data_IF_461481588115
#
_entry.id   IF_461481588115
#
_cell.length_a   1.000
_cell.length_b   1.000
_cell.length_c   1.000
_cell.angle_alpha   90.00
_cell.angle_beta   90.00
_cell.angle_gamma   90.00
#
_symmetry.space_group_name_H-M   'P 1'
#
loop_
_entity.id
_entity.type
_entity.pdbx_description
1 polymer ?
#
# COMPACT_ATOMS: atom_id res chain seq x y z
N UNK A 1 -11.93 -5.35 13.73
CA UNK A 1 -12.90 -3.91 12.87
C UNK A 1 -12.66 -4.63 11.91
N UNK A 2 -13.72 -5.28 10.54
CA UNK A 2 -13.53 -5.40 9.54
C UNK A 2 -13.88 -4.30 8.21
N UNK A 3 -12.72 -4.03 7.56
CA UNK A 3 -12.38 -2.89 6.97
C UNK A 3 -13.44 -3.01 5.47
N UNK A 4 -14.46 -3.10 5.10
CA UNK A 4 -15.09 -2.74 4.09
C UNK A 4 -14.61 -1.42 2.85
N UNK A 5 -13.61 -2.48 2.38
CA UNK A 5 -13.36 -0.82 1.24
C UNK A 5 -11.59 -1.43 0.75
N UNK A 6 -11.29 -0.59 0.44
CA UNK A 6 -9.68 -0.02 0.28
C UNK A 6 -8.76 0.51 0.91
N UNK A 7 -7.81 -0.42 1.51
CA UNK A 7 -7.30 0.68 2.92
C UNK A 7 -5.94 0.01 2.53
N UNK A 8 -5.05 0.86 3.15
CA UNK A 8 -3.85 1.05 3.45
C UNK A 8 -2.86 -0.07 4.40
N UNK A 9 -1.97 -0.90 4.09
CA UNK A 9 -1.88 -1.45 5.50
C UNK A 9 -0.39 -1.87 5.14
N UNK A 10 0.75 -1.02 6.75
CA UNK A 10 2.26 -1.71 6.67
C UNK A 10 1.98 -2.79 7.39
N UNK A 11 2.93 -3.77 7.04
CA UNK A 11 3.48 -4.43 7.86
C UNK A 11 5.34 -5.00 7.77
N UNK A 12 5.29 -4.94 9.08
CA UNK A 12 7.06 -5.38 9.96
C UNK A 12 6.59 -6.79 9.87
N UNK A 13 7.51 -7.65 8.88
CA UNK A 13 7.45 -9.03 9.09
C UNK A 13 9.38 -9.12 9.76
N UNK A 14 9.50 -9.59 10.79
CA UNK A 14 10.97 -10.12 11.29
C UNK A 14 10.84 -11.15 12.26
N UNK A 15 11.81 -11.65 12.45
CA UNK A 15 12.52 -12.79 13.67
C UNK A 15 12.92 -12.01 14.27
N UNK A 16 13.14 -12.44 15.73
CA UNK A 16 13.51 -12.06 17.13
C UNK A 16 15.12 -12.59 16.97
N UNK A 17 15.56 -12.53 15.98
CA UNK A 17 17.31 -12.75 15.64
C UNK A 17 17.90 -11.88 15.46
N UNK A 18 19.11 -11.16 16.15
CA UNK A 18 19.74 -10.59 15.28
C UNK A 18 20.39 -10.91 14.52
N UNK A 19 20.57 -9.69 13.86
CA UNK A 19 21.22 -9.54 11.76
C UNK A 19 20.18 -10.82 11.02
N UNK A 20 19.02 -11.02 11.47
CA UNK A 20 17.94 -11.65 10.53
C UNK A 20 17.55 -10.71 9.51
N UNK A 21 16.98 -11.19 7.97
CA UNK A 21 16.89 -9.74 7.06
C UNK A 21 14.81 -9.01 8.04
N UNK A 22 14.93 -7.74 7.92
CA UNK A 22 13.83 -7.20 8.23
C UNK A 22 12.76 -7.19 6.38
N UNK A 23 11.21 -7.77 7.22
CA UNK A 23 10.63 -7.01 5.38
C UNK A 23 9.76 -6.37 5.82
N UNK A 24 9.63 -5.03 5.30
CA UNK A 24 8.67 -4.26 4.93
C UNK A 24 7.51 -4.50 4.30
N UNK A 25 6.36 -4.38 3.59
CA UNK A 25 5.48 -4.68 3.48
C UNK A 25 4.36 -3.61 3.09
N UNK A 26 4.32 -2.82 2.28
CA UNK A 26 3.41 -1.67 1.88
C UNK A 26 2.00 -2.11 1.31
N UNK A 27 0.48 -2.37 1.82
CA UNK A 27 0.03 -2.93 0.70
C UNK A 27 -1.36 -2.26 1.07
N UNK A 28 -1.66 -2.39 -0.14
CA UNK A 28 -2.72 -1.88 -0.64
C UNK A 28 -4.09 -2.83 -0.73
N UNK A 29 -5.31 -3.27 0.35
CA UNK A 29 -6.39 -4.16 0.16
C UNK A 29 -7.10 -3.90 -0.14
N UNK A 30 -7.82 -4.68 -1.49
CA UNK A 30 -9.36 -4.32 -1.90
C UNK A 30 -10.32 -5.38 -1.01
N UNK A 31 -11.06 -5.32 -0.48
CA UNK A 31 -11.91 -6.08 0.56
C UNK A 31 -12.77 -6.39 -0.88
N UNK A 32 -13.46 -5.65 -1.47
CA UNK A 32 -14.59 -6.41 -2.73
C UNK A 32 -14.01 -7.34 -3.43
N UNK A 33 -12.71 -7.30 -4.23
CA UNK A 33 -12.21 -8.24 -4.96
C UNK A 33 -11.16 -9.14 -4.50
N UNK A 34 -11.14 -8.80 -2.73
CA UNK A 34 -10.31 -9.97 -2.31
C UNK A 34 -8.78 -9.85 -2.58
N UNK A 35 -8.34 -8.84 -3.36
CA UNK A 35 -6.84 -8.51 -3.64
C UNK A 35 -6.00 -8.07 -3.11
N UNK A 36 -5.06 -8.57 -2.91
CA UNK A 36 -3.59 -7.35 -2.60
C UNK A 36 -2.74 -6.81 -3.26
N UNK A 37 -2.11 -5.55 -3.43
CA UNK A 37 -1.22 -5.18 -4.24
C UNK A 37 0.00 -4.33 -3.36
N UNK A 38 0.87 -4.08 -3.95
CA UNK A 38 2.00 -3.34 -2.89
C UNK A 38 3.19 -3.64 -3.38
N UNK A 39 3.90 -3.29 -2.63
CA UNK A 39 5.45 -3.33 -2.38
C UNK A 39 5.75 -3.88 -1.46
N UNK A 40 7.07 -4.89 -1.52
CA UNK A 40 7.99 -5.66 -0.72
C UNK A 40 9.19 -4.96 -0.68
N UNK A 41 10.12 -4.61 0.22
CA UNK A 41 11.59 -4.53 1.01
C UNK A 41 11.97 -5.31 1.79
N UNK A 42 12.92 -6.02 1.83
CA UNK A 42 13.52 -6.35 2.85
C UNK A 42 15.15 -5.64 2.73
N UNK A 43 14.87 -5.31 3.96
CA UNK A 43 17.07 -4.84 4.43
C UNK A 43 17.16 -6.19 5.58
N UNK A 44 18.89 -5.73 5.34
CA UNK A 44 19.93 -6.48 6.98
C UNK A 44 20.57 -5.84 6.67
N UNK A 45 20.83 -5.32 8.37
CA UNK A 45 21.62 -4.62 9.11
C UNK A 45 23.60 -5.22 9.10
N UNK A 46 23.29 -6.75 8.97
CA UNK A 46 25.01 -6.69 9.12
C UNK A 46 25.12 -7.15 7.99
N UNK A 47 26.71 -7.27 7.75
CA UNK A 47 27.83 -8.02 6.75
C UNK A 47 27.71 -9.31 5.98
N UNK A 48 26.95 -9.90 4.75
CA UNK A 48 27.00 -8.69 3.84
C UNK A 48 25.30 -7.78 4.03
N UNK A 49 25.39 -6.68 3.68
CA UNK A 49 24.40 -5.84 3.94
C UNK A 49 23.34 -6.50 2.55
N UNK A 50 21.92 -6.41 3.27
CA UNK A 50 21.17 -7.03 2.02
C UNK A 50 20.11 -6.19 2.01
N UNK A 51 19.78 -5.19 0.37
CA UNK A 51 18.57 -4.79 0.05
C UNK A 51 17.96 -5.33 -1.39
N UNK A 52 16.99 -5.54 -0.94
CA UNK A 52 15.77 -6.47 -2.06
C UNK A 52 14.63 -5.57 -1.94
N UNK A 53 13.93 -5.47 -3.32
CA UNK A 53 13.02 -4.60 -3.41
C UNK A 53 12.01 -5.59 -4.83
N UNK A 54 10.61 -5.45 -4.50
CA UNK A 54 9.56 -5.96 -5.49
C UNK A 54 8.60 -5.62 -5.22
N UNK A 55 7.61 -4.75 -6.55
CA UNK A 55 6.14 -5.05 -6.10
C UNK A 55 5.73 -6.17 -6.19
N UNK A 56 4.49 -6.48 -5.13
CA UNK A 56 3.64 -7.41 -4.72
C UNK A 56 2.44 -7.43 -4.80
N UNK A 57 1.85 -8.21 -5.59
CA UNK A 57 0.27 -8.44 -5.82
C UNK A 57 -0.13 -10.37 -5.05
N UNK A 58 -1.43 -10.34 -5.62
CA UNK A 58 -1.58 -11.76 -5.12
C UNK A 58 -3.26 -11.13 -4.50
N UNK A 59 -3.49 -12.49 -3.41
CA UNK A 59 -5.08 -12.30 -2.84
C UNK A 59 -4.77 -12.78 -1.57
N UNK A 60 -6.24 -12.54 -1.06
CA UNK A 60 -6.27 -12.84 0.79
C UNK A 60 -7.50 -13.88 0.81
N UNK A 61 -7.90 -14.85 1.74
CA UNK A 61 -8.66 -15.42 1.95
C UNK A 61 -8.83 -15.82 3.31
N UNK A 62 -10.48 -16.06 3.89
CA UNK A 62 -10.45 -15.69 5.36
C UNK A 62 -10.60 -17.31 5.18
N UNK A 63 -9.71 -17.79 6.86
CA UNK A 63 -10.45 -19.17 6.86
C UNK A 63 -10.62 -19.20 8.15
N UNK A 64 -11.66 -20.56 8.43
CA UNK A 64 -11.81 -21.02 9.54
C UNK A 64 -10.88 -22.09 9.90
N UNK A 65 -9.79 -22.65 10.67
CA UNK A 65 -9.00 -23.10 11.26
C UNK A 65 -9.86 -24.11 12.19
N UNK A 66 -11.37 -23.81 12.69
CA UNK A 66 -11.78 -24.63 13.11
C UNK A 66 -13.36 -24.51 13.74
N UNK A 67 -14.52 -25.18 13.55
CA UNK A 67 -16.12 -24.07 13.20
C UNK A 67 -15.85 -23.68 15.08
N UNK A 68 -14.96 -23.75 16.02
CA UNK A 68 -14.92 -22.87 17.29
C UNK A 68 -13.65 -21.87 16.88
N UNK A 69 -13.06 -22.07 15.97
CA UNK A 69 -11.74 -20.74 16.11
C UNK A 69 -12.41 -19.42 15.76
N UNK A 70 -11.14 -18.86 15.98
CA UNK A 70 -11.52 -17.23 14.91
C UNK A 70 -11.42 -17.10 13.71
N UNK A 71 -11.86 -16.21 12.70
CA UNK A 71 -11.54 -15.90 11.57
C UNK A 71 -9.83 -15.66 11.46
N UNK A 72 -8.74 -16.57 10.36
CA UNK A 72 -7.97 -16.13 10.36
C UNK A 72 -7.68 -15.50 8.57
N UNK A 73 -6.69 -14.70 8.67
CA UNK A 73 -6.65 -14.40 6.98
C UNK A 73 -5.18 -14.87 6.66
N UNK A 74 -5.50 -15.83 5.47
CA UNK A 74 -4.49 -16.49 4.48
C UNK A 74 -4.08 -15.19 3.70
N UNK A 75 -2.79 -15.00 3.39
CA UNK A 75 -2.76 -13.61 2.83
C UNK A 75 -1.30 -14.89 1.66
N UNK A 76 -1.31 -14.55 0.36
CA UNK A 76 -0.52 -14.99 -0.61
C UNK A 76 -0.42 -13.92 -1.46
N UNK A 77 0.69 -13.56 -1.31
CA UNK A 77 1.90 -12.57 -2.90
C UNK A 77 2.92 -13.37 -3.25
N UNK A 78 2.27 -12.95 -4.44
CA UNK A 78 3.79 -13.33 -5.59
C UNK A 78 4.41 -11.54 -5.90
N UNK A 79 5.83 -11.72 -6.51
CA UNK A 79 6.07 -10.56 -6.71
C UNK A 79 7.40 -10.46 -7.63
N UNK A 80 7.76 -9.76 -8.34
CA UNK A 80 9.20 -9.51 -9.10
C UNK A 80 9.58 -7.70 -9.09
N UNK A 81 10.37 -7.43 -9.83
CA UNK A 81 10.92 -6.09 -9.72
C UNK A 81 10.18 -5.09 -10.95
N UNK A 82 8.91 -6.20 -11.83
CA UNK A 82 8.46 -5.63 -12.92
C UNK A 82 6.71 -5.39 -12.21
N UNK A 83 5.84 -5.16 -13.22
CA UNK A 83 4.29 -5.69 -12.96
C UNK A 83 3.92 -6.53 -13.05
N UNK A 84 2.64 -7.10 -12.05
CA UNK A 84 2.45 -8.87 -12.77
C UNK A 84 2.05 -9.15 -13.88
N UNK A 85 1.69 -8.16 -14.59
CA UNK A 85 1.60 -8.33 -16.41
C UNK A 85 3.00 -8.42 -16.86
N UNK A 86 4.28 -8.72 -16.35
CA UNK A 86 5.61 -8.94 -17.30
C UNK A 86 5.64 -10.17 -17.55
N UNK A 87 6.52 -10.04 -18.27
CA UNK A 87 7.14 -11.73 -18.64
C UNK A 87 8.42 -12.22 -17.58
N UNK A 88 8.82 -11.18 -16.52
CA UNK A 88 10.05 -10.93 -15.93
C UNK A 88 9.37 -12.26 -14.99
N UNK A 89 10.47 -13.16 -14.31
CA UNK A 89 10.37 -14.67 -13.37
C UNK A 89 9.85 -13.92 -11.59
N UNK A 90 9.27 -14.23 -11.27
CA UNK A 90 8.65 -14.03 -9.88
C UNK A 90 9.57 -14.29 -8.84
N UNK A 91 10.75 -12.90 -8.21
CA UNK A 91 11.39 -13.17 -7.06
C UNK A 91 11.09 -13.11 -5.91
N UNK A 92 10.04 -13.03 -5.67
CA UNK A 92 9.28 -12.80 -4.56
C UNK A 92 7.82 -13.66 -4.02
N UNK A 93 8.42 -14.38 -2.96
CA UNK A 93 7.09 -15.12 -2.47
C UNK A 93 6.69 -15.41 -1.19
N UNK A 94 5.61 -14.68 -0.41
CA UNK A 94 5.17 -14.88 1.09
C UNK A 94 3.35 -15.40 0.75
N UNK A 95 4.25 -16.53 1.98
CA UNK A 95 2.47 -16.84 2.78
C UNK A 95 2.36 -16.64 4.10
N UNK A 96 1.04 -15.85 4.38
CA UNK A 96 0.84 -15.11 5.58
C UNK A 96 -0.38 -16.14 6.52
N UNK A 97 -0.31 -15.94 7.40
CA UNK A 97 -1.61 -16.19 8.30
C UNK A 97 -1.35 -15.09 9.23
N UNK A 98 -2.67 -14.28 9.50
CA UNK A 98 -3.11 -13.01 9.70
C UNK A 98 -3.83 -13.11 10.75
N UNK A 99 -4.40 -12.29 11.90
CA UNK A 99 -5.78 -12.62 13.00
C UNK A 99 -6.54 -11.80 11.74
N UNK A 100 -7.60 -11.78 12.40
CA UNK A 100 -9.02 -11.18 11.80
C UNK A 100 -9.07 -9.49 11.82
N UNK A 101 -8.45 -9.25 13.02
CA UNK A 101 -7.88 -7.56 12.93
C UNK A 101 -7.36 -6.98 11.41
N UNK A 102 -6.19 -8.14 11.21
CA UNK A 102 -5.12 -7.67 10.12
C UNK A 102 -3.87 -6.86 10.73
N UNK A 103 -3.69 -7.11 12.22
CA UNK A 103 -2.93 -6.44 12.87
C UNK A 103 -1.54 -7.49 13.11
N UNK A 104 -1.92 -8.64 13.26
CA UNK A 104 -0.60 -9.80 14.19
C UNK A 104 -1.13 -10.91 12.87
N UNK A 105 0.38 -11.61 13.04
CA UNK A 105 0.88 -12.54 12.32
C UNK A 105 1.72 -13.59 12.53
N UNK A 106 1.59 -14.78 11.41
CA UNK A 106 3.03 -15.10 10.76
C UNK A 106 3.17 -15.18 9.60
N UNK A 107 4.30 -15.20 8.84
CA UNK A 107 4.38 -15.31 7.80
C UNK A 107 5.84 -15.62 7.42
N UNK A 108 6.13 -16.66 6.35
CA UNK A 108 7.06 -16.83 5.54
C UNK A 108 7.24 -16.37 3.89
N UNK A 109 8.21 -16.50 3.90
CA UNK A 109 8.54 -15.67 2.48
C UNK A 109 9.64 -16.16 2.34
N UNK A 110 10.17 -16.62 0.64
CA UNK A 110 11.10 -16.10 -0.15
C UNK A 110 11.38 -14.97 -0.91
N UNK A 111 12.52 -15.08 -1.05
CA UNK A 111 12.99 -13.83 -1.93
C UNK A 111 13.99 -14.36 -3.20
N UNK A 112 14.35 -14.28 -4.33
CA UNK A 112 15.44 -14.53 -5.18
C UNK A 112 16.80 -13.34 -4.97
N UNK A 113 18.02 -13.62 -4.38
CA UNK A 113 18.97 -12.58 -4.43
C UNK A 113 20.47 -13.65 -4.25
N UNK A 114 21.30 -12.84 -5.44
CA UNK A 114 22.60 -13.04 -5.58
C UNK A 114 22.38 -14.51 -6.26
N UNK A 115 21.61 -14.86 -6.76
CA UNK A 115 21.04 -16.16 -7.93
C UNK A 115 21.03 -17.16 -6.94
N UNK A 116 20.72 -17.27 -5.57
CA UNK A 116 20.06 -18.06 -5.14
C UNK A 116 18.51 -17.47 -4.07
N UNK A 117 17.47 -18.52 -3.76
CA UNK A 117 16.35 -18.55 -3.17
C UNK A 117 16.89 -18.43 -1.63
N UNK A 118 16.66 -17.52 -1.04
CA UNK A 118 16.61 -17.52 0.59
C UNK A 118 15.52 -17.48 1.10
N UNK A 119 15.11 -18.41 2.47
CA UNK A 119 13.93 -18.49 3.02
C UNK A 119 13.85 -18.08 4.21
N UNK A 120 12.64 -17.55 4.65
CA UNK A 120 12.53 -16.77 6.40
C UNK A 120 11.29 -17.89 6.22
N UNK A 121 11.39 -18.19 7.12
CA UNK A 121 10.03 -19.20 7.92
C UNK A 121 9.62 -18.50 8.92
N UNK A 122 8.03 -18.56 9.53
CA UNK A 122 7.76 -18.09 11.08
C UNK A 122 8.01 -16.60 11.47
N UNK A 123 8.44 -15.93 10.90
CA UNK A 123 8.43 -14.85 11.09
C UNK A 123 7.28 -14.24 11.23
N UNK A 124 7.64 -13.03 12.23
CA UNK A 124 6.35 -12.61 13.07
C UNK A 124 5.97 -11.51 12.35
N UNK A 125 4.61 -10.81 12.20
CA UNK A 125 4.16 -10.12 11.48
C UNK A 125 3.26 -9.18 11.99
N UNK A 126 3.84 -8.08 12.36
CA UNK A 126 2.89 -6.95 12.78
C UNK A 126 2.52 -5.76 12.04
N UNK A 127 1.42 -5.01 12.60
CA UNK A 127 1.37 -3.84 11.71
C UNK A 127 2.17 -2.42 11.49
N UNK A 128 2.86 -2.11 11.16
CA UNK A 128 3.89 -1.02 11.69
C UNK A 128 2.72 0.21 12.40
N UNK A 129 3.21 0.88 13.04
CA UNK A 129 2.26 2.02 13.46
C UNK A 129 2.36 3.19 12.19
N UNK A 130 0.81 3.55 12.24
CA UNK A 130 0.54 4.40 11.13
C UNK A 130 1.67 5.59 11.44
N UNK A 131 2.12 5.60 10.17
CA UNK A 131 3.43 6.56 10.29
C UNK A 131 2.97 7.88 9.70
N UNK A 132 2.27 9.08 10.64
CA UNK A 132 2.33 9.83 10.68
C UNK A 132 3.21 10.69 9.35
N UNK A 133 3.09 11.05 8.53
CA UNK A 133 3.96 11.66 7.54
C UNK A 133 3.94 12.84 8.40
N UNK A 134 5.48 12.85 9.31
CA UNK A 134 6.39 13.75 9.76
C UNK A 134 6.87 14.52 8.69
N UNK A 135 6.46 15.98 8.71
CA UNK A 135 7.58 16.56 7.55
C UNK A 135 8.36 16.68 7.30
N UNK A 136 8.71 16.19 6.10
CA UNK A 136 10.09 15.69 6.36
C UNK A 136 10.98 16.90 6.21
N UNK A 137 11.62 18.00 6.65
CA UNK A 137 12.38 19.01 6.31
C UNK A 137 13.21 18.88 5.62
N UNK A 138 13.47 19.57 4.03
CA UNK A 138 14.53 19.15 3.33
C UNK A 138 14.01 18.61 1.90
N UNK A 139 13.13 17.83 1.33
CA UNK A 139 12.69 16.66 0.20
C UNK A 139 11.69 18.52 -0.81
N UNK A 140 12.32 18.20 -1.78
CA UNK A 140 11.76 18.65 -2.89
C UNK A 140 10.51 18.29 -2.82
N UNK A 141 8.84 18.88 -2.63
CA UNK A 141 7.85 18.59 -2.58
C UNK A 141 7.58 17.71 -4.11
N UNK A 142 7.69 16.55 -4.00
CA UNK A 142 6.92 15.96 -5.10
C UNK A 142 5.43 16.38 -5.34
N UNK A 143 4.92 16.84 -6.31
CA UNK A 143 3.51 16.75 -6.17
C UNK A 143 2.52 15.34 -5.92
N UNK A 144 2.39 15.52 -4.18
CA UNK A 144 1.09 14.19 -4.38
C UNK A 144 0.11 14.38 -4.75
N UNK A 145 -0.34 13.15 -4.97
CA UNK A 145 -1.60 12.83 -5.32
C UNK A 145 -2.38 13.29 -4.00
N UNK A 146 -3.31 15.17 -3.93
CA UNK A 146 -3.84 14.86 -2.81
C UNK A 146 -5.34 14.04 -2.97
N UNK A 147 -4.78 13.54 -1.67
CA UNK A 147 -6.28 12.40 -1.75
C UNK A 147 -7.44 13.09 -1.96
N UNK A 148 -8.40 12.86 -2.61
CA UNK A 148 -9.95 13.16 -2.85
C UNK A 148 -10.81 13.05 -1.80
N UNK A 149 -11.02 13.50 -0.87
CA UNK A 149 -11.37 14.22 0.62
C UNK A 149 -12.30 13.41 1.41
N UNK A 150 -12.12 11.54 0.99
CA UNK A 150 -12.66 10.83 2.04
C UNK A 150 -12.19 11.06 2.71
N UNK A 151 -10.52 10.95 3.09
CA UNK A 151 -9.62 10.60 4.54
C UNK A 151 -10.12 11.76 5.33
N UNK A 152 -10.14 13.27 4.95
CA UNK A 152 -10.63 14.16 5.43
C UNK A 152 -12.01 14.86 6.23
N UNK A 153 -12.56 14.06 5.19
CA UNK A 153 -14.29 14.25 5.91
C UNK A 153 -14.36 12.71 6.57
N UNK A 154 -14.04 11.76 6.52
CA UNK A 154 -13.55 10.73 7.74
C UNK A 154 -13.10 11.22 9.48
N UNK A 155 -11.74 12.17 9.30
CA UNK A 155 -11.09 12.89 10.33
C UNK A 155 -11.67 13.99 11.15
N UNK A 156 -12.89 14.27 10.08
CA UNK A 156 -13.60 15.93 10.91
C UNK A 156 -14.48 15.61 11.33
N UNK A 157 -15.34 14.13 11.36
CA UNK A 157 -16.54 14.19 12.05
C UNK A 157 -15.83 13.06 13.27
N UNK A 158 -14.81 12.93 13.56
CA UNK A 158 -14.32 12.70 14.94
C UNK A 158 -13.85 13.85 15.89
N UNK A 159 -13.41 15.00 14.86
CA UNK A 159 -12.71 16.15 15.66
C UNK A 159 -14.21 17.24 15.61
N UNK A 160 -14.22 17.78 17.00
CA UNK A 160 -15.24 18.39 17.72
C UNK A 160 -14.53 19.94 17.65
N UNK A 161 -13.25 20.13 16.52
CA UNK A 161 -13.27 21.33 16.28
C UNK A 161 -13.37 22.24 15.02
N UNK A 162 -14.36 23.40 15.58
CA UNK A 162 -15.34 24.14 14.68
C UNK A 162 -14.27 25.05 13.26
N UNK A 163 -12.98 24.92 13.97
CA UNK A 163 -12.06 26.25 13.19
C UNK A 163 -11.87 25.06 11.69
N UNK A 164 -11.41 24.10 12.11
CA UNK A 164 -10.98 23.08 11.13
C UNK A 164 -12.11 22.68 10.50
N UNK A 165 -12.75 22.57 10.28
CA UNK A 165 -14.48 22.47 9.37
C UNK A 165 -14.23 23.52 8.58
N UNK A 166 -14.34 24.97 9.05
CA UNK A 166 -14.69 25.96 8.20
C UNK A 166 -13.13 25.78 7.16
N UNK A 167 -12.14 25.67 8.00
CA UNK A 167 -10.73 25.96 6.87
C UNK A 167 -10.38 24.69 5.67
N UNK A 168 -11.64 23.64 5.96
CA UNK A 168 -11.63 22.75 5.04
C UNK A 168 -12.74 22.83 4.08
N UNK A 169 -13.86 23.44 4.37
CA UNK A 169 -15.17 24.06 4.08
C UNK A 169 -14.25 24.82 2.55
N UNK A 170 -13.64 26.01 3.12
CA UNK A 170 -13.20 26.94 2.45
C UNK A 170 -11.37 26.44 1.15
N UNK A 171 -11.05 25.59 1.43
CA UNK A 171 -10.29 24.77 0.63
C UNK A 171 -11.14 23.95 0.16
N UNK A 172 -12.13 23.18 0.08
CA UNK A 172 -12.85 22.45 -1.27
C UNK A 172 -13.84 23.24 -1.67
N UNK A 173 -13.98 24.62 -1.14
CA UNK A 173 -14.78 25.88 -2.12
C UNK A 173 -13.80 25.95 -3.29
N UNK A 174 -12.58 26.49 -2.75
CA UNK A 174 -11.53 27.15 -3.97
C UNK A 174 -11.34 25.87 -5.06
N UNK A 175 -11.44 24.30 -4.74
CA UNK A 175 -10.88 23.67 -5.17
C UNK A 175 -12.19 23.18 -6.05
N UNK A 176 -13.42 23.31 -5.70
CA UNK A 176 -14.56 23.69 -7.09
C UNK A 176 -14.49 24.95 -8.01
N UNK A 177 -13.61 25.90 -7.84
CA UNK A 177 -13.72 27.23 -8.71
C UNK A 177 -12.49 26.55 -9.34
N UNK A 178 -11.32 25.40 -8.99
CA UNK A 178 -10.05 24.82 -9.96
C UNK A 178 -11.10 24.02 -10.52
N UNK A 179 -11.94 23.17 -10.40
CA UNK A 179 -12.42 22.54 -11.44
C UNK A 179 -13.19 22.54 -12.79
N UNK A 180 -13.49 24.02 -12.62
CA UNK A 180 -14.11 24.59 -13.85
C UNK A 180 -12.96 25.09 -14.56
N UNK A 181 -11.93 25.30 -14.06
CA UNK A 181 -11.29 25.87 -15.11
C UNK A 181 -10.30 24.63 -15.35
N UNK A 182 -9.93 23.71 -14.88
CA UNK A 182 -9.32 22.42 -15.38
C UNK A 182 -10.30 21.41 -16.50
N UNK A 183 -12.08 21.63 -16.22
CA UNK A 183 -12.53 21.25 -17.43
C UNK A 183 -12.42 22.02 -18.78
N UNK A 184 -12.73 23.07 -18.33
CA UNK A 184 -12.31 24.41 -19.51
C UNK A 184 -10.85 23.82 -20.39
N UNK A 185 -9.56 23.76 -19.76
CA UNK A 185 -8.63 23.83 -20.49
C UNK A 185 -8.60 22.22 -20.86
N UNK A 186 -9.55 21.24 -20.38
CA UNK A 186 -9.60 20.02 -21.25
C UNK A 186 -10.37 19.64 -21.94
N UNK A 187 -11.16 20.99 -22.73
CA UNK A 187 -12.09 20.97 -23.56
C UNK A 187 -11.15 21.43 -24.30
N UNK A 188 -10.22 22.44 -24.28
CA UNK A 188 -9.56 23.18 -25.16
C UNK A 188 -8.18 22.11 -25.70
N UNK A 189 -7.80 21.12 -24.52
CA UNK A 189 -6.94 20.06 -25.30
C UNK A 189 -7.25 19.37 -25.68
N UNK A 190 -8.91 18.89 -25.84
CA UNK A 190 -9.67 17.86 -27.04
C UNK A 190 -9.47 18.73 -28.25
N UNK A 191 -10.31 19.75 -28.10
CA UNK A 191 -9.92 20.61 -29.51
C UNK A 191 -8.51 19.95 -30.53
N UNK A 192 -7.46 21.09 -29.65
CA UNK A 192 -6.00 20.64 -30.49
C UNK A 192 -5.72 19.34 -30.89
N UNK A 193 -5.97 18.25 -30.09
CA UNK A 193 -5.82 16.65 -30.13
C UNK A 193 -6.48 16.54 -31.66
N UNK A 194 -8.04 16.75 -31.50
CA UNK A 194 -8.80 16.48 -32.98
C UNK A 194 -8.00 17.65 -33.82
N UNK A 195 -7.81 18.47 -34.05
CA UNK A 195 -7.06 19.68 -35.03
C UNK A 195 -5.65 18.96 -35.63
N UNK A 196 -4.78 18.43 -34.61
CA UNK A 196 -3.88 17.19 -34.77
C UNK A 196 -3.74 16.47 -35.62
N UNK A 197 -4.95 15.51 -35.09
CA UNK A 197 -5.04 14.31 -35.76
C UNK A 197 -6.23 14.31 -37.10
N UNK A 198 -6.45 15.71 -37.47
CA UNK A 198 -7.36 15.74 -38.52
C UNK A 198 -6.60 16.73 -39.86
N UNK A 199 -5.18 16.31 -39.63
CA UNK A 199 -4.03 16.65 -40.72
C UNK A 199 -3.13 15.69 -40.91
N UNK A 200 -3.36 14.46 -40.28
CA UNK A 200 -3.09 12.98 -40.84
C UNK A 200 -3.75 12.50 -41.94
#
# INVERSE_FOLDING_TARGET
MSATGLFHVRYIVSQPVLGAPVLTLDLLVDTPQKKVSGHASITQSVSPPLQFQANVWGHYSQAKLDPSAEHHIVLSLDGSPSSPNSQIAETFHLQGILDQDWQDGNASYRFFYQDAWHTVAHAIVTEAPAVHPEPRSGSKPYPHPIPLYAAALQQSRSSDNLAQMKSLAGQAEEQLKQHDNIEAALKQLHAEIARLEGRH
#
